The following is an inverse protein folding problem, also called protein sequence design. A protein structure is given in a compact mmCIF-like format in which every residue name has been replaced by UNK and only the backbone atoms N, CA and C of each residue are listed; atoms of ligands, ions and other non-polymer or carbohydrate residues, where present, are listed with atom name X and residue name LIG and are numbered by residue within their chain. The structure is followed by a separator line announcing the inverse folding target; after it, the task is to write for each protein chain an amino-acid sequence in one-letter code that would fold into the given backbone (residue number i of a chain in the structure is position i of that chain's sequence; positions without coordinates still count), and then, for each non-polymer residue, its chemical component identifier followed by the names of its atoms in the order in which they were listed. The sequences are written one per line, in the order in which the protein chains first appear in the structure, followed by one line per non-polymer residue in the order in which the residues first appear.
data_IF_492560783962
#
_entry.id   IF_492560783962
#
_cell.length_a   1.000
_cell.length_b   1.000
_cell.length_c   1.000
_cell.angle_alpha   90.00
_cell.angle_beta   90.00
_cell.angle_gamma   90.00
#
_symmetry.space_group_name_H-M   'P 1'
#
loop_
_entity.id
_entity.type
_entity.pdbx_description
1 polymer ?
#
# COMPACT_ATOMS: atom_id res chain seq x y z
N UNK A 1 -18.62 2.47 -26.70
CA UNK A 1 -19.29 0.82 -26.43
C UNK A 1 -20.98 1.07 -25.94
N UNK A 2 -22.13 0.55 -26.43
CA UNK A 2 -23.38 0.86 -25.78
C UNK A 2 -22.98 0.39 -24.82
N UNK A 3 -23.80 0.87 -23.03
CA UNK A 3 -23.89 0.60 -21.90
C UNK A 3 -24.48 -0.55 -21.88
N UNK A 4 -25.23 -1.35 -22.67
CA UNK A 4 -26.14 -2.43 -22.62
C UNK A 4 -25.79 -3.85 -22.39
N UNK A 5 -23.48 -3.27 -22.98
CA UNK A 5 -23.44 -4.65 -22.49
C UNK A 5 -22.82 -5.40 -21.02
N UNK A 6 -22.69 -4.47 -20.16
CA UNK A 6 -22.31 -4.53 -18.98
C UNK A 6 -23.82 -6.07 -18.44
N UNK A 7 -23.51 -7.26 -17.68
CA UNK A 7 -24.11 -7.87 -17.38
C UNK A 7 -24.97 -7.62 -16.02
N UNK A 8 -26.41 -7.04 -16.35
CA UNK A 8 -27.67 -6.90 -15.63
C UNK A 8 -27.16 -6.88 -14.41
N UNK A 9 -27.88 -6.75 -13.26
CA UNK A 9 -28.10 -7.05 -11.65
C UNK A 9 -28.09 -8.19 -11.30
N UNK A 10 -27.11 -8.85 -10.66
CA UNK A 10 -27.84 -10.13 -9.91
C UNK A 10 -28.20 -10.61 -9.17
N UNK A 11 -29.39 -11.34 -9.66
CA UNK A 11 -30.79 -11.81 -9.27
C UNK A 11 -30.69 -11.82 -7.17
N UNK A 12 -31.64 -11.32 -6.72
CA UNK A 12 -31.33 -11.76 -5.34
C UNK A 12 -31.19 -12.69 -4.65
N UNK A 13 -31.91 -14.12 -5.37
CA UNK A 13 -31.92 -15.49 -5.20
C UNK A 13 -31.04 -16.16 -6.11
N UNK A 14 -29.93 -15.53 -6.90
CA UNK A 14 -28.98 -15.92 -7.08
C UNK A 14 -28.11 -17.49 -6.75
N UNK A 15 -27.92 -18.50 -6.94
CA UNK A 15 -26.87 -19.65 -6.57
C UNK A 15 -25.82 -19.37 -6.19
N UNK A 16 -24.75 -19.77 -5.50
CA UNK A 16 -23.21 -19.46 -5.32
C UNK A 16 -22.59 -20.02 -6.56
N UNK A 17 -22.98 -20.42 -7.60
CA UNK A 17 -22.73 -21.07 -9.12
C UNK A 17 -22.97 -19.70 -9.77
N UNK A 18 -23.93 -19.37 -9.93
CA UNK A 18 -24.58 -18.35 -10.49
C UNK A 18 -24.10 -16.79 -10.49
N UNK A 19 -24.31 -16.51 -9.41
CA UNK A 19 -23.15 -15.36 -8.99
C UNK A 19 -22.07 -15.31 -9.10
N UNK A 20 -20.77 -16.53 -8.61
CA UNK A 20 -19.62 -16.90 -9.53
C UNK A 20 -19.52 -16.56 -10.53
N UNK A 21 -20.18 -17.19 -11.75
CA UNK A 21 -20.63 -16.63 -13.11
C UNK A 21 -20.70 -15.59 -13.87
N UNK A 22 -21.70 -14.77 -12.93
CA UNK A 22 -21.78 -13.27 -13.02
C UNK A 22 -20.32 -12.45 -12.57
N UNK A 23 -19.64 -12.86 -11.44
CA UNK A 23 -18.62 -12.32 -11.10
C UNK A 23 -17.65 -12.16 -12.05
N UNK A 24 -17.20 -13.25 -12.51
CA UNK A 24 -16.27 -13.91 -14.01
C UNK A 24 -16.84 -13.01 -14.87
N UNK A 25 -17.95 -12.58 -15.72
CA UNK A 25 -18.03 -12.07 -16.43
C UNK A 25 -18.15 -10.54 -16.43
N UNK A 26 -18.66 -10.24 -15.20
CA UNK A 26 -18.01 -8.94 -14.92
C UNK A 26 -17.01 -8.49 -14.92
N UNK A 27 -15.63 -9.42 -13.89
CA UNK A 27 -14.48 -9.28 -14.14
C UNK A 27 -14.37 -9.25 -15.80
N UNK A 28 -14.56 -10.11 -16.49
CA UNK A 28 -13.89 -10.39 -17.81
C UNK A 28 -14.54 -8.58 -18.49
N UNK A 29 -15.43 -8.22 -18.46
CA UNK A 29 -16.16 -7.45 -18.97
C UNK A 29 -15.67 -6.08 -18.68
N UNK A 30 -15.06 -5.83 -17.50
CA UNK A 30 -14.81 -4.39 -16.76
C UNK A 30 -13.21 -5.02 -17.54
N UNK A 31 -12.38 -6.22 -17.28
CA UNK A 31 -11.41 -6.17 -18.27
C UNK A 31 -11.05 -5.94 -19.36
N UNK A 32 -12.28 -6.49 -20.57
CA UNK A 32 -12.53 -6.53 -21.91
C UNK A 32 -12.22 -4.86 -21.92
N UNK A 33 -13.27 -4.21 -21.68
CA UNK A 33 -13.58 -2.50 -21.74
C UNK A 33 -12.00 -1.92 -21.00
N UNK A 34 -11.35 -2.62 -19.96
CA UNK A 34 -10.16 -2.12 -19.67
C UNK A 34 -8.83 -2.15 -20.64
N UNK A 35 -8.78 -3.06 -21.45
CA UNK A 35 -7.88 -3.80 -22.24
C UNK A 35 -7.37 -2.82 -23.65
N UNK A 36 -8.24 -2.07 -23.93
CA UNK A 36 -8.42 -1.06 -25.19
C UNK A 36 -7.55 0.23 -24.70
N UNK A 37 -7.20 0.02 -23.77
CA UNK A 37 -5.80 1.05 -23.31
C UNK A 37 -4.25 0.14 -23.35
N UNK A 38 -3.27 0.38 -24.53
CA UNK A 38 -2.53 -0.89 -24.27
C UNK A 38 -1.41 -0.75 -23.29
N UNK A 39 -1.16 0.37 -22.29
CA UNK A 39 -0.35 0.50 -21.36
C UNK A 39 -0.67 -0.78 -19.74
N UNK A 40 -0.96 -1.82 -20.20
CA UNK A 40 -1.47 -2.57 -19.22
C UNK A 40 -0.46 -3.57 -18.67
N UNK A 41 0.14 -3.31 -17.30
CA UNK A 41 0.83 -4.24 -16.51
C UNK A 41 0.27 -3.92 -15.23
N UNK A 42 0.10 -2.44 -14.62
CA UNK A 42 -0.68 -2.95 -13.48
C UNK A 42 -2.39 -3.14 -13.27
N UNK A 43 -2.72 -3.08 -14.56
CA UNK A 43 -4.46 -3.59 -14.65
C UNK A 43 -4.76 -5.15 -14.44
N UNK A 44 -3.63 -5.83 -14.76
CA UNK A 44 -3.72 -7.42 -14.42
C UNK A 44 -2.93 -7.39 -13.21
N UNK A 45 -2.13 -6.55 -12.21
CA UNK A 45 -1.86 -6.94 -11.20
C UNK A 45 -2.62 -6.52 -10.43
N UNK A 46 -3.91 -5.44 -10.41
CA UNK A 46 -4.97 -5.21 -9.61
C UNK A 46 -6.34 -6.23 -9.80
N UNK A 47 -6.40 -6.45 -11.13
CA UNK A 47 -7.16 -7.69 -11.29
C UNK A 47 -6.96 -9.01 -10.74
N UNK A 48 -5.24 -9.61 -10.36
CA UNK A 48 -5.11 -10.74 -9.94
C UNK A 48 -5.24 -10.41 -8.38
N UNK A 49 -5.16 -9.06 -7.86
CA UNK A 49 -4.52 -9.18 -6.51
C UNK A 49 -6.40 -9.13 -5.68
N UNK A 50 -7.08 -8.47 -6.36
CA UNK A 50 -8.66 -8.65 -6.50
C UNK A 50 -9.51 -9.94 -6.30
N UNK A 51 -8.85 -10.76 -7.45
CA UNK A 51 -8.91 -12.23 -7.96
C UNK A 51 -8.51 -12.72 -6.58
N UNK A 52 -7.17 -13.01 -6.21
CA UNK A 52 -6.66 -13.51 -5.39
C UNK A 52 -7.41 -13.07 -3.75
N UNK A 53 -8.05 -11.90 -3.45
CA UNK A 53 -8.86 -11.88 -1.86
C UNK A 53 -10.45 -12.83 -2.23
N UNK A 54 -10.66 -12.78 -3.32
CA UNK A 54 -11.94 -13.47 -4.03
C UNK A 54 -11.93 -14.89 -3.67
N UNK A 55 -10.71 -15.44 -3.73
CA UNK A 55 -9.83 -17.04 -4.07
C UNK A 55 -9.87 -17.09 -2.49
N UNK A 56 -9.31 -16.29 -1.91
CA UNK A 56 -8.92 -16.48 -0.24
C UNK A 56 -10.45 -16.58 0.37
N UNK A 57 -10.94 -15.55 0.08
CA UNK A 57 -12.80 -15.56 0.73
C UNK A 57 -13.28 -16.69 0.58
N UNK A 58 -13.38 -17.49 -0.59
CA UNK A 58 -14.15 -18.72 -1.12
C UNK A 58 -13.00 -19.67 -0.79
N UNK A 59 -12.10 -19.53 0.86
CA UNK A 59 -11.59 -21.21 0.75
C UNK A 59 -10.71 -21.79 -0.60
N UNK A 60 -10.69 -21.19 -1.23
CA UNK A 60 -9.65 -21.99 -2.42
C UNK A 60 -8.24 -21.14 -2.41
N UNK A 61 -7.46 -21.40 -1.46
CA UNK A 61 -6.03 -21.40 -1.05
C UNK A 61 -5.23 -21.79 -2.10
N UNK A 62 -5.66 -23.10 -2.81
CA UNK A 62 -4.42 -23.37 -3.71
C UNK A 62 -4.81 -23.03 -4.92
N UNK A 63 -5.80 -21.73 -5.29
CA UNK A 63 -6.00 -21.35 -6.70
C UNK A 63 -5.30 -19.88 -6.04
N UNK A 64 -5.31 -19.22 -5.19
CA UNK A 64 -5.08 -18.09 -4.42
C UNK A 64 -3.27 -17.46 -5.09
N UNK A 65 -2.67 -18.75 -4.76
CA UNK A 65 -1.32 -18.74 -4.48
C UNK A 65 -0.57 -18.63 -5.62
N UNK A 66 -0.76 -19.41 -7.09
CA UNK A 66 -0.74 -19.18 -8.03
C UNK A 66 -0.78 -17.83 -8.47
N UNK A 67 -2.35 -16.89 -8.46
CA UNK A 67 -2.36 -16.04 -8.55
C UNK A 67 -1.40 -14.69 -8.10
N UNK A 68 -0.85 -14.86 -6.82
CA UNK A 68 -0.51 -13.94 -6.27
C UNK A 68 1.20 -14.46 -6.57
N UNK A 69 1.47 -15.48 -6.69
CA UNK A 69 3.10 -15.33 -7.21
C UNK A 69 2.95 -14.96 -8.82
N UNK A 70 1.74 -14.71 -9.48
CA UNK A 70 1.89 -13.92 -11.00
C UNK A 70 1.87 -12.78 -10.58
N UNK A 71 0.96 -11.91 -9.91
CA UNK A 71 1.17 -10.74 -9.42
C UNK A 71 2.55 -10.33 -9.17
N UNK A 72 3.32 -10.98 -8.13
CA UNK A 72 4.18 -10.99 -7.76
C UNK A 72 5.39 -10.45 -8.46
N UNK A 73 5.75 -11.87 -9.78
CA UNK A 73 6.38 -11.71 -10.60
C UNK A 73 6.44 -11.16 -11.52
N UNK A 74 5.45 -10.04 -11.89
CA UNK A 74 4.61 -9.49 -12.54
C UNK A 74 6.08 -8.03 -12.02
N UNK A 75 5.38 -7.57 -10.68
CA UNK A 75 6.07 -6.94 -9.89
C UNK A 75 7.56 -6.54 -10.12
N UNK A 76 8.06 -7.87 -9.57
CA UNK A 76 9.20 -8.39 -9.79
C UNK A 76 10.33 -8.13 -11.41
N UNK A 77 9.65 -8.25 -12.20
CA UNK A 77 9.82 -7.95 -13.27
C UNK A 77 9.83 -6.42 -14.24
N UNK A 78 9.14 -5.92 -13.47
CA UNK A 78 8.66 -4.18 -14.23
C UNK A 78 9.94 -4.23 -13.03
N UNK A 79 10.11 -4.21 -11.85
CA UNK A 79 11.44 -3.55 -11.08
C UNK A 79 13.17 -4.05 -11.77
N UNK A 80 13.15 -4.75 -12.42
CA UNK A 80 14.28 -5.47 -12.93
C UNK A 80 14.66 -4.90 -13.73
N UNK A 81 13.65 -4.47 -14.84
CA UNK A 81 14.25 -4.27 -16.18
C UNK A 81 13.02 -3.38 -16.81
N UNK A 82 12.47 -1.83 -16.64
CA UNK A 82 11.41 -0.77 -16.84
C UNK A 82 11.53 -0.73 -17.83
N UNK A 83 12.56 -0.92 -18.62
CA UNK A 83 12.68 -0.32 -20.45
C UNK A 83 12.45 -1.55 -21.09
N UNK A 84 12.62 -2.67 -20.89
CA UNK A 84 12.14 -4.44 -21.73
C UNK A 84 11.14 -4.32 -21.89
N UNK A 85 9.95 -3.97 -21.27
CA UNK A 85 8.91 -3.94 -21.14
C UNK A 85 7.67 -3.10 -22.42
N UNK A 86 8.72 -2.18 -22.27
CA UNK A 86 8.24 -1.17 -23.45
C UNK A 86 8.85 -1.99 -25.12
N UNK A 87 10.08 -2.64 -25.39
CA UNK A 87 10.32 -2.83 -26.50
C UNK A 87 9.53 -4.26 -26.94
N UNK A 88 9.33 -5.22 -25.95
CA UNK A 88 8.43 -6.05 -26.63
C UNK A 88 6.91 -5.97 -26.97
N UNK A 89 6.50 -4.48 -26.70
CA UNK A 89 5.14 -3.94 -27.35
C UNK A 89 4.98 -3.30 -28.71
N UNK A 90 6.83 -2.49 -28.71
CA UNK A 90 6.64 -1.50 -30.27
C UNK A 90 7.15 -1.83 -31.30
N UNK A 91 7.45 -3.79 -31.61
CA UNK A 91 7.98 -4.14 -32.97
C UNK A 91 6.73 -4.65 -33.74
N UNK A 92 6.44 -3.73 -33.75
CA UNK A 92 4.77 -3.83 -34.86
C UNK A 92 4.16 -1.76 -35.53
N UNK A 93 5.12 -0.88 -35.00
CA UNK A 93 4.75 0.10 -35.63
C UNK A 93 6.57 1.31 -35.69
N UNK A 94 6.59 2.18 -37.06
CA UNK A 94 7.64 2.84 -36.76
C UNK A 94 7.49 4.32 -36.27
N UNK A 95 8.96 4.50 -35.52
CA UNK A 95 8.63 5.91 -34.90
C UNK A 95 8.29 7.37 -35.86
N UNK A 96 8.16 7.59 -34.79
CA UNK A 96 10.26 8.36 -34.71
C UNK A 96 10.41 8.89 -32.93
N UNK A 97 11.37 8.91 -32.07
CA UNK A 97 11.88 9.31 -30.86
C UNK A 97 11.62 10.74 -30.65
N UNK A 98 11.74 11.16 -29.31
CA UNK A 98 12.87 11.12 -28.58
C UNK A 98 12.27 11.91 -26.88
N UNK A 99 13.58 10.85 -26.65
CA UNK A 99 13.32 10.91 -24.64
C UNK A 99 12.58 11.73 -23.97
N UNK A 100 11.70 11.60 -23.07
CA UNK A 100 11.50 12.11 -21.79
C UNK A 100 11.32 11.11 -20.47
N UNK A 101 12.29 11.21 -19.41
CA UNK A 101 11.72 10.22 -18.35
C UNK A 101 10.16 10.31 -17.83
N UNK A 102 9.68 9.10 -17.99
CA UNK A 102 8.31 8.73 -17.74
C UNK A 102 8.41 9.57 -16.09
N UNK A 103 6.70 9.98 -16.06
CA UNK A 103 6.34 10.14 -14.43
C UNK A 103 6.33 9.41 -13.62
N UNK A 104 6.60 8.48 -12.87
CA UNK A 104 6.20 7.37 -11.82
C UNK A 104 5.07 7.53 -11.13
N UNK A 105 4.38 6.48 -11.04
CA UNK A 105 3.16 6.19 -10.44
C UNK A 105 2.50 7.29 -9.57
N UNK A 106 3.37 7.75 -8.63
CA UNK A 106 2.65 9.13 -7.92
C UNK A 106 2.50 10.15 -8.44
N UNK A 107 3.15 10.57 -9.84
CA UNK A 107 2.85 11.76 -10.88
C UNK A 107 1.37 11.40 -11.62
N UNK A 108 1.24 10.05 -12.30
CA UNK A 108 0.02 9.87 -12.71
C UNK A 108 -1.37 9.81 -12.11
N UNK A 109 -0.98 9.03 -10.46
CA UNK A 109 -2.00 9.22 -9.79
C UNK A 109 -2.30 10.66 -9.52
N UNK A 110 -1.64 11.82 -9.50
CA UNK A 110 -1.56 12.85 -8.87
C UNK A 110 -2.05 14.17 -9.96
N UNK A 111 -1.62 13.54 -11.18
CA UNK A 111 -2.19 14.37 -12.77
C UNK A 111 -3.99 13.92 -12.68
N UNK A 112 -4.47 12.99 -12.18
CA UNK A 112 -5.61 12.29 -12.33
C UNK A 112 -6.68 12.87 -11.15
N UNK A 113 -5.90 13.19 -9.63
CA UNK A 113 -6.80 13.81 -8.31
C UNK A 113 -6.85 15.11 -8.40
N UNK A 114 -5.40 15.73 -8.34
CA UNK A 114 -4.60 17.08 -8.51
C UNK A 114 -5.13 18.19 -9.61
N UNK A 115 -5.08 16.92 -10.79
CA UNK A 115 -5.65 17.69 -12.39
C UNK A 115 -6.93 18.25 -12.73
N UNK A 116 -7.02 19.07 -13.68
CA UNK A 116 -8.15 19.80 -14.42
C UNK A 116 -9.87 18.70 -14.77
N UNK A 117 -9.32 17.43 -14.83
CA UNK A 117 -9.79 16.49 -14.63
C UNK A 117 -10.50 15.77 -13.73
N UNK A 118 -9.75 16.52 -12.43
CA UNK A 118 -9.79 15.29 -11.31
C UNK A 118 -11.25 16.09 -10.60
N UNK A 119 -11.62 17.17 -11.10
CA UNK A 119 -13.03 18.12 -10.78
C UNK A 119 -13.82 17.41 -11.48
N UNK A 120 -14.12 16.64 -12.65
CA UNK A 120 -15.26 16.71 -13.17
C UNK A 120 -15.79 15.46 -13.00
N UNK A 121 -14.92 14.33 -12.29
CA UNK A 121 -16.17 13.04 -11.04
C UNK A 121 -16.40 13.62 -10.64
N UNK A 122 -18.05 12.72 -10.51
CA UNK A 122 -19.25 12.58 -9.00
C UNK A 122 -18.32 13.03 -7.67
N UNK A 123 -18.55 13.45 -7.09
CA UNK A 123 -18.19 13.61 -5.45
C UNK A 123 -17.63 12.08 -5.25
N UNK A 124 -18.95 11.27 -4.93
CA UNK A 124 -18.60 9.82 -4.35
C UNK A 124 -17.56 9.16 -5.05
N UNK A 125 -17.36 9.62 -6.74
CA UNK A 125 -16.16 8.40 -7.16
C UNK A 125 -14.68 9.11 -6.72
N UNK A 126 -15.00 10.48 -6.70
CA UNK A 126 -13.93 11.62 -6.06
C UNK A 126 -13.05 10.75 -4.38
N UNK A 127 -14.36 10.59 -3.43
CA UNK A 127 -14.08 10.13 -2.48
C UNK A 127 -13.26 8.60 -2.57
N UNK A 128 -13.99 8.23 -3.26
CA UNK A 128 -14.00 6.46 -3.44
C UNK A 128 -12.16 6.61 -3.53
N UNK A 129 -12.07 7.41 -4.81
CA UNK A 129 -10.80 6.67 -5.36
C UNK A 129 -9.32 7.76 -4.62
N UNK A 130 -9.96 8.83 -3.84
CA UNK A 130 -8.69 9.41 -2.61
C UNK A 130 -8.81 8.40 -1.67
N UNK A 131 -9.86 7.65 -1.09
CA UNK A 131 -9.56 6.73 -0.09
C UNK A 131 -8.41 5.60 -0.49
N UNK A 132 -9.17 4.67 -1.83
CA UNK A 132 -7.96 3.87 -2.51
C UNK A 132 -6.31 3.94 -2.79
N UNK A 133 -6.60 5.45 -2.95
CA UNK A 133 -5.04 6.43 -2.92
C UNK A 133 -4.44 6.29 -1.83
N UNK A 134 -5.03 6.64 -0.27
CA UNK A 134 -4.53 7.17 0.93
C UNK A 134 -3.94 5.13 1.16
N UNK A 135 -4.77 4.68 1.12
CA UNK A 135 -4.48 3.01 1.11
C UNK A 135 -3.30 2.39 0.61
N UNK A 136 -2.91 2.78 -1.22
CA UNK A 136 -2.06 2.65 -1.80
C UNK A 136 -0.99 3.04 -1.01
N UNK A 137 -1.00 4.60 -0.76
CA UNK A 137 0.19 5.32 -0.33
C UNK A 137 0.94 4.72 1.46
N UNK A 138 -0.04 4.50 2.07
CA UNK A 138 -0.19 3.29 3.10
C UNK A 138 1.00 2.27 2.97
N UNK A 139 0.52 1.72 2.36
CA UNK A 139 1.28 -0.19 1.55
C UNK A 139 2.40 0.41 1.66
N UNK A 140 2.57 1.24 0.26
CA UNK A 140 3.99 1.86 0.19
C UNK A 140 4.96 2.21 1.28
N UNK A 141 4.30 2.88 2.25
CA UNK A 141 4.99 3.28 3.61
C UNK A 141 5.17 2.36 4.20
N UNK A 142 4.48 1.68 4.27
CA UNK A 142 4.62 0.27 5.59
C UNK A 142 5.99 -0.52 4.79
N UNK A 143 6.01 -0.63 3.36
CA UNK A 143 7.09 -1.61 2.79
C UNK A 143 8.24 -0.50 2.67
N UNK A 144 8.52 0.77 2.90
CA UNK A 144 9.74 1.53 2.66
C UNK A 144 10.28 1.17 4.07
N UNK A 145 8.96 1.52 5.19
CA UNK A 145 9.61 1.59 6.67
C UNK A 145 9.82 -0.01 6.74
N UNK A 146 9.82 -0.68 6.15
CA UNK A 146 10.40 -2.24 6.57
C UNK A 146 11.42 -2.51 5.86
N UNK A 147 11.68 -1.94 4.61
CA UNK A 147 12.90 -2.11 4.11
C UNK A 147 14.28 -0.95 4.92
N UNK A 148 13.64 0.52 5.54
CA UNK A 148 14.37 0.74 6.24
C UNK A 148 15.28 -0.27 7.52
N UNK A 149 13.81 -0.67 7.94
CA UNK A 149 14.25 -2.00 9.34
C UNK A 149 14.91 -2.82 9.01
N UNK A 150 14.97 -3.74 7.62
CA UNK A 150 15.80 -4.64 6.85
C UNK A 150 17.32 -4.19 7.00
N UNK A 151 17.54 -2.91 6.42
CA UNK A 151 19.03 -1.71 5.96
C UNK A 151 19.75 -2.16 7.59
N UNK A 152 18.93 -1.75 8.38
CA UNK A 152 19.27 -1.70 9.78
C UNK A 152 19.56 -2.66 10.17
N UNK A 153 19.06 -3.63 10.55
CA UNK A 153 19.34 -5.16 11.06
C UNK A 153 20.45 -5.90 10.12
N UNK A 154 20.65 -5.65 8.86
CA UNK A 154 21.45 -6.56 7.89
C UNK A 154 22.17 -5.90 7.04
N UNK A 155 23.50 -5.33 7.34
CA UNK A 155 24.05 -4.35 6.13
C UNK A 155 25.11 -5.27 5.20
N UNK A 156 24.53 -6.37 5.01
CA UNK A 156 25.34 -7.05 3.48
C UNK A 156 23.85 -6.52 2.66
N UNK A 157 25.00 -6.49 1.50
CA UNK A 157 23.95 -6.44 0.18
C UNK A 157 23.02 -7.38 -0.06
N UNK A 158 21.63 -7.02 -0.29
CA UNK A 158 20.84 -8.80 -0.65
C UNK A 158 20.88 -8.84 0.57
N UNK A 159 20.31 -8.37 2.01
CA UNK A 159 20.05 -8.84 3.08
C UNK A 159 18.82 -9.38 3.10
N UNK A 160 18.75 -10.82 2.59
CA UNK A 160 17.16 -11.61 2.01
C UNK A 160 16.74 -11.97 4.15
N UNK A 161 17.84 -12.04 5.25
CA UNK A 161 17.15 -12.36 6.63
C UNK A 161 16.69 -10.73 7.17
N UNK A 162 16.90 -9.60 6.70
CA UNK A 162 16.16 -8.38 7.15
C UNK A 162 14.76 -8.37 6.35
N UNK A 163 14.75 -8.53 5.20
CA UNK A 163 13.26 -8.41 4.53
C UNK A 163 12.77 -9.61 4.67
N UNK A 164 12.87 -10.40 5.58
CA UNK A 164 12.14 -11.47 5.93
C UNK A 164 11.42 -11.48 7.13
N UNK A 165 12.71 -11.08 7.89
CA UNK A 165 11.83 -10.86 9.45
C UNK A 165 11.32 -9.17 9.36
N UNK A 166 11.35 -8.29 8.60
CA UNK A 166 10.44 -7.34 8.39
C UNK A 166 9.30 -7.45 8.20
N UNK A 167 9.15 -7.94 6.97
CA UNK A 167 7.83 -8.89 6.30
C UNK A 167 6.38 -8.66 6.97
N UNK A 168 6.97 -9.20 8.42
CA UNK A 168 6.20 -10.55 9.48
C UNK A 168 5.36 -9.27 10.21
N UNK A 169 6.09 -8.18 10.61
CA UNK A 169 5.74 -6.82 11.01
C UNK A 169 4.45 -5.82 10.68
N UNK A 170 4.19 -5.56 11.97
CA UNK A 170 3.11 -4.20 11.85
C UNK A 170 4.08 -3.30 11.86
N UNK A 171 3.37 -1.99 11.28
CA UNK A 171 3.75 -1.15 11.08
C UNK A 171 4.08 -0.38 12.60
N UNK A 172 3.44 -0.80 13.61
CA UNK A 172 3.95 -0.19 14.63
C UNK A 172 5.33 -1.17 15.58
N UNK A 173 5.23 -2.09 15.20
CA UNK A 173 6.67 -3.17 15.55
C UNK A 173 7.49 -2.63 15.09
N UNK A 174 7.69 -2.92 13.58
CA UNK A 174 8.95 -2.27 12.59
C UNK A 174 9.06 -0.51 13.43
N UNK A 175 8.23 0.49 13.40
CA UNK A 175 8.75 1.57 14.17
C UNK A 175 9.19 0.97 15.66
N UNK A 176 9.07 0.67 16.57
CA UNK A 176 9.46 0.01 17.61
C UNK A 176 10.65 -0.45 17.68
N UNK A 177 10.84 -1.91 16.53
CA UNK A 177 12.30 -1.98 16.26
C UNK A 177 13.46 -1.06 15.36
N UNK A 178 12.98 0.15 14.83
CA UNK A 178 13.50 0.55 14.34
C UNK A 178 14.28 2.11 15.29
N UNK A 179 13.58 2.10 16.53
CA UNK A 179 13.90 3.08 17.16
C UNK A 179 14.78 2.40 18.56
N UNK A 180 15.00 0.79 18.47
CA UNK A 180 15.60 0.22 19.49
C UNK A 180 16.81 0.01 18.66
N UNK A 181 17.14 -0.35 17.45
CA UNK A 181 17.75 -1.07 16.99
C UNK A 181 18.98 0.26 16.08
N UNK A 182 18.56 1.38 16.16
CA UNK A 182 18.98 2.79 15.47
C UNK A 182 20.24 3.10 16.31
N UNK A 183 20.18 3.44 17.62
CA UNK A 183 20.99 3.77 18.63
C UNK A 183 22.16 2.82 18.78
N UNK A 184 22.06 1.74 18.21
CA UNK A 184 23.13 0.54 17.86
C UNK A 184 24.15 0.88 16.84
N UNK A 185 23.60 1.64 16.10
CA UNK A 185 23.85 1.72 14.34
C UNK A 185 24.09 3.03 14.25
N UNK A 186 23.75 3.94 15.18
CA UNK A 186 24.50 5.81 15.14
C UNK A 186 24.81 6.40 16.43
N UNK A 187 25.47 6.83 16.31
CA UNK A 187 25.89 8.30 17.42
C UNK A 187 24.24 9.15 17.91
N UNK A 188 24.01 9.26 18.73
CA UNK A 188 23.14 10.69 18.96
C UNK A 188 23.43 12.17 18.07
N UNK A 189 24.67 12.45 17.52
CA UNK A 189 25.01 13.52 17.20
C UNK A 189 25.23 13.25 15.65
N UNK A 190 24.56 11.60 14.76
CA UNK A 190 24.30 11.52 13.79
C UNK A 190 23.40 12.42 13.15
N UNK A 191 23.63 12.82 12.27
CA UNK A 191 22.26 13.38 11.17
C UNK A 191 20.96 12.36 10.84
N UNK A 192 21.64 11.18 10.31
CA UNK A 192 20.45 10.25 10.45
C UNK A 192 19.90 9.66 11.83
N UNK A 193 19.98 9.00 12.78
CA UNK A 193 19.72 9.26 13.76
C UNK A 193 18.61 10.22 14.35
N UNK A 194 18.59 12.18 13.83
CA UNK A 194 17.48 12.73 14.07
C UNK A 194 16.68 12.31 13.08
N UNK A 195 17.03 12.23 11.93
CA UNK A 195 16.01 12.06 10.77
C UNK A 195 15.33 10.93 10.72
N UNK A 196 15.86 9.83 11.32
CA UNK A 196 14.80 8.26 11.71
C UNK A 196 13.77 8.49 12.52
N UNK A 197 14.39 9.26 13.77
CA UNK A 197 13.55 9.25 15.05
C UNK A 197 12.54 10.67 14.32
N UNK A 198 12.57 11.62 13.87
CA UNK A 198 11.67 12.05 13.28
C UNK A 198 10.33 11.83 12.65
N UNK A 199 10.80 10.85 11.21
CA UNK A 199 10.45 10.02 10.72
C UNK A 199 9.46 8.84 11.51
N UNK A 200 9.93 8.35 12.15
CA UNK A 200 9.54 7.11 13.10
C UNK A 200 8.29 7.91 13.64
N UNK A 201 8.43 8.94 14.51
CA UNK A 201 7.67 9.72 15.33
C UNK A 201 6.33 10.47 14.62
N UNK A 202 6.85 10.65 13.01
CA UNK A 202 5.56 11.43 11.93
C UNK A 202 4.75 10.46 11.62
N UNK A 203 5.26 9.20 11.29
CA UNK A 203 4.68 7.73 10.86
C UNK A 203 3.64 7.27 12.21
N UNK A 204 4.22 7.39 13.17
CA UNK A 204 3.09 7.02 14.65
C UNK A 204 1.98 7.64 14.93
N UNK A 205 2.20 9.03 14.35
CA UNK A 205 0.78 9.83 14.06
C UNK A 205 -0.04 9.72 13.69
N UNK A 206 0.43 9.46 12.24
CA UNK A 206 -0.57 8.87 10.75
C UNK A 206 -0.83 7.09 10.77
N UNK A 207 -0.22 6.59 12.01
CA UNK A 207 -0.74 5.17 11.66
C UNK A 207 -1.91 5.16 12.39
N UNK A 208 -2.28 5.62 13.11
CA UNK A 208 -3.71 5.54 13.96
C UNK A 208 -4.66 5.56 12.92
N UNK A 209 -4.68 6.83 11.70
CA UNK A 209 -5.58 6.94 10.72
C UNK A 209 -5.51 5.51 9.69
N UNK A 210 -4.50 4.93 9.64
CA UNK A 210 -3.97 3.73 9.18
C UNK A 210 -5.21 2.25 9.18
N UNK A 211 -5.51 2.78 10.47
CA UNK A 211 -6.43 1.48 10.86
C UNK A 211 -7.49 1.75 10.74
N UNK A 212 -8.06 3.02 10.28
CA UNK A 212 -9.35 3.19 9.57
C UNK A 212 -9.49 2.60 8.32
N UNK A 213 -8.39 2.58 7.82
CA UNK A 213 -8.88 2.39 6.27
C UNK A 213 -8.15 0.78 6.12
N UNK A 214 -7.65 0.26 6.87
CA UNK A 214 -7.90 -1.72 7.01
C UNK A 214 -8.47 -2.07 8.08
N UNK A 215 -9.06 -1.52 8.49
CA UNK A 215 -10.16 -2.29 9.96
C UNK A 215 -10.81 -1.90 10.45
N UNK A 216 -11.32 -0.61 9.33
CA UNK A 216 -12.46 0.59 9.37
C UNK A 216 -13.73 -0.08 8.93
N UNK A 217 -15.09 -0.25 8.85
CA UNK A 217 -15.96 -0.28 8.33
C UNK A 217 -16.68 1.04 7.23
N UNK A 218 -16.43 1.37 6.47
CA UNK A 218 -16.59 2.10 5.65
C UNK A 218 -18.01 2.60 5.40
N UNK A 219 -18.63 4.10 5.77
CA UNK A 219 -20.36 4.34 5.49
C UNK A 219 -20.30 5.23 4.28
N UNK A 220 -20.73 5.19 3.36
CA UNK A 220 -20.80 5.63 2.16
C UNK A 220 -22.30 6.10 2.01
N UNK A 221 -22.91 6.49 2.69
CA UNK A 221 -24.87 6.53 2.43
C UNK A 221 -24.80 8.05 1.24
N UNK A 222 -25.40 7.96 0.28
CA UNK A 222 -25.01 8.82 -0.76
C UNK A 222 -25.41 9.91 -0.17
N UNK A 223 -26.51 10.27 0.97
CA UNK A 223 -26.57 11.56 1.68
C UNK A 223 -25.07 12.42 2.20
N UNK A 224 -23.98 11.35 2.81
CA UNK A 224 -22.78 11.77 3.10
C UNK A 224 -22.02 11.88 1.97
N UNK A 225 -22.06 11.21 0.68
CA UNK A 225 -21.03 11.30 -0.35
C UNK A 225 -21.67 13.07 -0.85
N UNK A 226 -23.04 13.29 -1.12
CA UNK A 226 -23.42 14.25 -1.87
C UNK A 226 -23.28 15.15 -1.06
N UNK A 227 -22.62 15.65 0.34
CA UNK A 227 -22.10 16.38 1.75
C UNK A 227 -20.62 16.42 1.49
N UNK A 228 -19.88 15.74 0.45
CA UNK A 228 -18.62 15.31 0.69
C UNK A 228 -17.67 15.04 1.50
N UNK A 229 -18.75 13.95 2.57
CA UNK A 229 -18.56 13.62 3.43
C UNK A 229 -18.45 12.28 3.54
N UNK A 230 -17.51 11.56 4.12
CA UNK A 230 -17.36 9.56 4.65
C UNK A 230 -16.95 9.61 6.09
N UNK A 231 -17.95 8.34 6.45
CA UNK A 231 -17.87 7.86 7.90
C UNK A 231 -17.42 6.74 7.87
N UNK A 232 -16.31 5.87 9.18
CA UNK A 232 -15.57 5.34 9.00
C UNK A 232 -15.99 4.99 10.79
N UNK A 233 -16.46 3.75 11.24
CA UNK A 233 -16.38 3.21 12.52
C UNK A 233 -15.25 2.09 12.56
N UNK A 234 -14.85 2.50 13.88
CA UNK A 234 -13.57 1.86 14.04
C UNK A 234 -13.73 0.50 14.95
N UNK A 235 -13.74 -0.91 14.60
CA UNK A 235 -14.66 -1.80 15.43
C UNK A 235 -13.53 -2.08 16.71
N UNK A 236 -11.97 -1.18 16.48
CA UNK A 236 -11.40 -1.92 17.70
C UNK A 236 -12.01 -1.77 19.01
N UNK A 237 -11.94 -3.41 19.97
CA UNK A 237 -12.56 -3.12 21.29
C UNK A 237 -11.34 -2.40 22.18
N UNK A 238 -11.98 -1.41 23.11
CA UNK A 238 -10.99 -1.21 23.95
C UNK A 238 -11.80 -1.42 25.43
N UNK A 239 -11.35 -2.06 25.83
CA UNK A 239 -11.04 -2.15 27.90
C UNK A 239 -11.32 -1.01 28.18
N UNK A 240 -12.00 -0.15 28.92
CA UNK A 240 -11.92 0.51 29.60
C UNK A 240 -10.70 0.62 30.87
N UNK A 241 -10.26 1.37 31.02
CA UNK A 241 -9.19 1.08 31.80
C UNK A 241 -9.63 1.37 33.25
N UNK A 242 -10.04 0.00 34.11
CA UNK A 242 -11.06 0.39 35.83
C UNK A 242 -12.65 0.23 35.38
N UNK A 243 -12.82 -0.53 34.55
CA UNK A 243 -14.60 -1.01 34.80
C UNK A 243 -14.69 -1.57 33.23
N UNK A 244 -15.60 -2.47 33.95
CA UNK A 244 -17.06 -3.67 32.61
C UNK A 244 -17.64 -2.94 32.09
N UNK A 245 -16.71 -2.18 30.97
CA UNK A 245 -17.32 -1.36 29.89
C UNK A 245 -16.53 -1.33 28.45
N UNK A 246 -17.12 -1.68 27.40
CA UNK A 246 -16.55 -1.74 25.67
C UNK A 246 -17.03 -0.43 25.33
N UNK A 247 -16.05 0.57 24.81
CA UNK A 247 -16.05 1.50 23.68
C UNK A 247 -16.43 0.49 22.76
N UNK A 248 -17.73 0.17 21.80
CA UNK A 248 -17.64 -0.38 20.54
C UNK A 248 -17.92 1.14 19.46
N UNK A 249 -17.52 0.60 18.36
CA UNK A 249 -18.13 1.53 17.37
C UNK A 249 -17.56 3.08 17.43
N UNK A 250 -16.75 3.31 17.98
CA UNK A 250 -16.46 5.21 17.40
C UNK A 250 -16.60 5.56 16.20
N UNK A 251 -18.03 6.23 15.64
CA UNK A 251 -18.03 7.00 14.42
C UNK A 251 -16.41 7.95 13.76
N UNK A 252 -15.81 7.81 12.93
CA UNK A 252 -15.19 8.99 12.69
C UNK A 252 -15.22 9.20 11.62
N UNK A 253 -15.56 10.56 11.14
CA UNK A 253 -16.16 11.45 10.03
C UNK A 253 -14.76 11.85 9.11
N UNK A 254 -14.89 11.99 8.07
CA UNK A 254 -13.68 12.83 7.03
C UNK A 254 -14.82 13.29 6.10
N UNK A 255 -14.27 14.43 5.91
CA UNK A 255 -14.59 15.20 4.47
C UNK A 255 -13.64 15.36 3.73
N UNK A 256 -14.23 15.62 2.38
CA UNK A 256 -13.11 15.75 0.97
C UNK A 256 -11.75 16.12 1.21
N UNK A 257 -11.98 17.61 2.16
CA UNK A 257 -10.33 18.72 2.20
C UNK A 257 -9.49 17.41 3.59
N UNK A 258 -10.52 16.71 4.75
CA UNK A 258 -9.30 16.34 5.29
C UNK A 258 -8.57 15.00 4.77
N UNK A 259 -9.42 14.13 3.79
CA UNK A 259 -9.03 12.90 2.97
C UNK A 259 -7.79 13.12 2.52
N UNK A 260 -7.74 14.69 1.48
CA UNK A 260 -6.79 15.23 0.30
C UNK A 260 -5.61 15.67 1.42
N UNK A 261 -5.63 16.47 2.61
CA UNK A 261 -4.80 16.45 3.69
C UNK A 261 -3.77 15.45 4.19
N UNK A 262 -4.85 14.04 4.84
CA UNK A 262 -4.35 13.29 4.87
C UNK A 262 -3.35 11.87 3.80
N UNK A 263 -4.15 12.27 2.67
CA UNK A 263 -3.31 11.78 1.50
C UNK A 263 -1.80 12.18 1.21
N UNK A 264 -1.71 13.65 1.44
CA UNK A 264 -0.51 14.70 0.82
C UNK A 264 0.63 14.48 1.96
N UNK A 265 -0.08 14.39 3.41
CA UNK A 265 0.68 13.85 4.47
C UNK A 265 1.41 12.61 4.56
N UNK A 266 0.76 11.59 3.99
CA UNK A 266 1.35 10.07 4.01
C UNK A 266 2.04 10.32 2.58
N UNK A 267 1.93 10.88 1.90
CA UNK A 267 2.70 10.87 0.30
C UNK A 267 4.08 11.60 0.53
N UNK A 268 3.53 12.72 1.74
CA UNK A 268 5.32 13.68 1.76
C UNK A 268 6.08 12.43 2.55
N UNK A 269 5.75 11.64 3.95
CA UNK A 269 6.32 11.03 4.48
C UNK A 269 6.79 9.63 3.56
N UNK A 270 6.22 9.07 2.44
CA UNK A 270 6.55 7.84 2.07
C UNK A 270 7.75 8.47 1.12
N UNK A 271 8.00 9.72 0.49
CA UNK A 271 8.82 10.50 -0.16
C UNK A 271 10.01 10.49 0.99
N UNK A 272 10.04 10.89 2.02
CA UNK A 272 11.00 11.04 3.27
C UNK A 272 11.44 9.43 3.43
N UNK A 273 10.50 8.83 3.74
CA UNK A 273 11.10 7.38 3.92
C UNK A 273 12.04 6.88 3.36
N UNK A 274 11.71 6.70 1.50
CA UNK A 274 12.06 6.44 0.77
C UNK A 274 13.59 7.35 0.27
N UNK A 275 13.17 8.62 0.39
CA UNK A 275 14.96 9.42 0.42
C UNK A 275 15.59 9.18 1.71
N UNK A 276 15.01 8.83 2.71
CA UNK A 276 15.94 8.37 4.04
C UNK A 276 16.73 6.76 3.63
N UNK A 277 16.00 5.76 3.44
CA UNK A 277 16.03 4.75 2.90
C UNK A 277 17.19 4.70 2.17
N UNK A 278 17.66 5.32 0.77
CA UNK A 278 18.58 5.72 -0.08
C UNK A 278 19.70 6.72 0.34
N UNK A 279 19.54 7.20 1.38
CA UNK A 279 20.37 8.18 1.87
C UNK A 279 21.56 7.46 2.91
N UNK A 280 21.09 5.95 3.57
CA UNK A 280 21.13 4.76 4.90
C UNK A 280 22.57 4.26 3.50
N UNK A 281 23.74 4.63 4.23
CA UNK A 281 24.65 4.35 3.45
C UNK A 281 25.24 2.72 4.73
N UNK A 282 24.68 1.27 4.52
CA UNK A 282 25.36 0.52 4.99
C UNK A 282 27.14 0.31 5.96
N UNK A 283 27.54 1.13 5.08
CA UNK A 283 29.33 1.33 5.41
C UNK A 283 29.30 2.28 6.55
N UNK A 284 28.54 3.15 6.96
CA UNK A 284 28.60 4.29 7.89
C UNK A 284 28.52 3.56 9.26
N UNK A 285 27.62 2.53 9.17
CA UNK A 285 27.26 1.69 10.42
C UNK A 285 28.35 1.40 11.41
N UNK A 286 27.63 1.31 12.78
CA UNK A 286 28.19 0.70 13.64
C UNK A 286 28.35 -0.47 13.62
N UNK A 287 29.37 -1.87 13.93
CA UNK A 287 29.41 -3.05 13.88
C UNK A 287 28.59 -3.02 15.08
N UNK A 288 27.55 -3.73 15.36
CA UNK A 288 26.59 -4.64 16.13
C UNK A 288 27.92 -5.68 16.69
N UNK A 289 28.86 -5.31 18.06
CA UNK A 289 29.18 -6.08 18.54
C UNK A 289 28.67 -7.64 19.08
N UNK A 290 28.85 -8.69 18.57
CA UNK A 290 28.20 -10.00 19.80
C UNK A 290 28.87 -9.52 21.35
N UNK A 291 27.78 -9.66 22.48
CA UNK A 291 27.83 -9.88 23.53
C UNK A 291 28.98 -10.79 23.78
N UNK A 292 30.26 -10.04 24.48
CA UNK A 292 31.66 -11.14 24.58
C UNK A 292 30.74 -12.22 25.25
N UNK A 293 31.69 -13.24 24.67
CA UNK A 293 31.14 -14.77 25.73
C UNK A 293 31.45 -14.32 27.13
N UNK A 294 30.12 -14.55 27.98
CA UNK A 294 30.34 -14.80 29.22
C UNK A 294 31.58 -15.65 29.59
N UNK A 295 32.49 -15.21 30.31
CA UNK A 295 33.79 -15.88 30.55
C UNK A 295 33.73 -17.16 31.41
N UNK A 296 33.50 -18.38 31.15
CA UNK A 296 33.01 -19.00 32.23
C UNK A 296 33.66 -18.89 33.70
N UNK A 297 32.55 -18.74 34.39
CA UNK A 297 33.11 -17.93 36.20
C UNK A 297 34.29 -19.17 36.01
N UNK A 298 35.37 -18.82 36.36
CA UNK A 298 36.24 -20.11 36.74
C UNK A 298 35.88 -20.29 38.65
N UNK A 299 35.42 -21.39 38.42
CA UNK A 299 35.06 -22.13 39.56
C UNK A 299 35.89 -22.22 40.20
#
# INVERSE_FOLDING_TARGET
MNTDNLPGELPEDATPEEAEAWLRQYAAAVGYEMSWNSDATEYNVAGLTTGTKIEEATQRLNEAEPSRRRAVAILTKAERNPGQIFEDAQDKTPGPSTGDGHPGWAAISKATLDGPQAMKLPTADRMLALMGHISAIFSSLEFEMAEILAKLIDTTTGAIAGSYVAEQFTLSKTIDLINKVMPCRFPPSDNSFAQLTDLCNSVDQVRRQRNFFVHGRWNLEPKLLAAGKVVVQDKKWKLIKGGLGARRLQDHMFSEPELIGLRDTIAQLDGDANRLFNELDPARFRKIRPPSPLHPDKG
#
